data_IF_641970916073
#
_entry.id   IF_641970916073
#
_cell.length_a   1.000
_cell.length_b   1.000
_cell.length_c   1.000
_cell.angle_alpha   90.00
_cell.angle_beta   90.00
_cell.angle_gamma   90.00
#
_symmetry.space_group_name_H-M   'P 1'
#
loop_
_entity.id
_entity.type
_entity.pdbx_description
1 polymer ?
#
# COMPACT_ATOMS: atom_id res chain seq x y z
N UNK A 1 74.30 20.82 -29.51
CA UNK A 1 75.03 21.39 -30.87
C UNK A 1 73.59 22.28 -31.16
N UNK A 2 73.48 23.57 -31.00
CA UNK A 2 73.58 24.65 -31.83
C UNK A 2 72.60 24.49 -32.85
N UNK A 3 71.66 25.58 -33.09
CA UNK A 3 71.49 27.08 -33.03
C UNK A 3 70.23 27.64 -33.88
N UNK A 4 69.39 28.19 -32.72
CA UNK A 4 69.01 29.33 -33.13
C UNK A 4 68.95 30.33 -34.71
N UNK A 5 67.74 31.02 -34.30
CA UNK A 5 67.27 32.10 -35.37
C UNK A 5 66.25 32.51 -35.95
N UNK A 6 65.73 33.36 -36.49
CA UNK A 6 65.07 34.96 -36.10
C UNK A 6 64.59 35.18 -37.05
N UNK A 7 63.59 36.10 -36.63
CA UNK A 7 63.04 37.34 -37.10
C UNK A 7 62.70 37.17 -38.43
N UNK A 8 61.71 38.23 -38.78
CA UNK A 8 60.79 39.41 -39.31
C UNK A 8 60.02 40.33 -39.78
N UNK A 9 58.97 40.47 -39.27
CA UNK A 9 58.42 41.50 -39.76
C UNK A 9 57.86 41.91 -41.24
N UNK A 10 56.51 41.84 -41.71
CA UNK A 10 56.05 43.05 -42.83
C UNK A 10 54.65 43.23 -42.68
N UNK A 11 53.76 44.15 -42.12
CA UNK A 11 52.63 44.83 -42.81
C UNK A 11 52.16 44.60 -44.04
N UNK A 12 51.03 44.76 -44.73
CA UNK A 12 50.28 44.90 -45.87
C UNK A 12 48.90 45.24 -45.43
N UNK A 13 48.29 46.30 -45.23
CA UNK A 13 46.47 46.53 -45.73
C UNK A 13 46.34 46.01 -47.17
N UNK A 14 44.96 45.58 -47.23
CA UNK A 14 43.80 45.57 -48.30
C UNK A 14 42.65 44.97 -47.67
N UNK A 15 41.67 46.35 -47.60
CA UNK A 15 40.82 45.89 -47.75
C UNK A 15 39.95 45.14 -48.55
N UNK A 16 39.13 44.10 -48.16
CA UNK A 16 38.21 43.70 -49.22
C UNK A 16 36.57 43.77 -48.31
N UNK A 17 35.86 44.63 -48.73
CA UNK A 17 34.45 43.48 -48.18
C UNK A 17 33.80 42.34 -48.26
N UNK A 18 33.47 41.72 -47.11
CA UNK A 18 32.48 40.79 -47.45
C UNK A 18 31.68 40.11 -46.20
N UNK A 19 30.16 40.13 -46.93
CA UNK A 19 28.82 40.08 -46.30
C UNK A 19 28.81 38.93 -45.31
N UNK A 20 28.72 39.06 -44.04
CA UNK A 20 28.60 38.58 -43.20
C UNK A 20 27.40 37.60 -42.98
N UNK A 21 27.87 35.97 -43.19
CA UNK A 21 26.76 35.49 -42.37
C UNK A 21 26.93 35.02 -41.31
N UNK A 22 26.18 35.41 -41.40
CA UNK A 22 25.76 35.49 -39.35
C UNK A 22 25.39 34.16 -39.48
N UNK A 23 26.34 33.17 -39.15
CA UNK A 23 26.10 31.50 -38.26
C UNK A 23 25.48 31.54 -37.14
N UNK A 24 23.86 31.87 -36.59
CA UNK A 24 23.57 31.52 -35.97
C UNK A 24 23.95 30.00 -34.96
N UNK A 25 24.97 29.97 -34.75
CA UNK A 25 24.96 29.09 -33.49
C UNK A 25 23.94 28.86 -32.61
N UNK A 26 22.84 28.13 -32.94
CA UNK A 26 21.72 28.18 -31.92
C UNK A 26 23.02 26.61 -30.34
N UNK A 27 23.00 27.61 -29.78
CA UNK A 27 23.28 26.88 -28.72
C UNK A 27 22.14 25.73 -28.02
N UNK A 28 22.57 25.22 -28.75
CA UNK A 28 21.39 23.38 -28.35
C UNK A 28 22.33 22.78 -27.17
N UNK A 29 22.57 23.57 -25.73
CA UNK A 29 22.99 22.81 -24.85
C UNK A 29 21.51 23.66 -23.07
N UNK A 30 20.19 23.39 -24.04
CA UNK A 30 19.71 23.59 -23.02
C UNK A 30 19.42 22.12 -22.77
N UNK A 31 20.27 21.72 -21.93
CA UNK A 31 19.63 20.39 -20.81
C UNK A 31 17.83 21.03 -20.82
N UNK A 32 17.42 19.93 -21.39
CA UNK A 32 16.01 19.58 -21.19
C UNK A 32 16.16 18.89 -19.32
N UNK A 33 15.58 20.04 -18.85
CA UNK A 33 15.25 19.47 -17.26
C UNK A 33 14.50 18.41 -17.49
N UNK A 34 14.28 17.27 -17.07
CA UNK A 34 13.69 15.96 -17.06
C UNK A 34 12.46 16.45 -16.03
N UNK A 35 11.37 16.35 -16.59
CA UNK A 35 10.17 16.52 -15.76
C UNK A 35 10.10 15.69 -14.48
N UNK A 36 10.52 16.21 -13.44
CA UNK A 36 10.73 15.14 -12.06
C UNK A 36 9.41 15.27 -11.57
N UNK A 37 8.21 14.36 -11.84
CA UNK A 37 6.87 13.91 -11.37
C UNK A 37 6.60 13.13 -10.12
N UNK A 38 6.77 13.63 -9.05
CA UNK A 38 7.26 12.92 -7.94
C UNK A 38 6.56 11.58 -7.38
N UNK A 39 4.95 12.02 -7.82
CA UNK A 39 3.85 11.28 -7.46
C UNK A 39 3.66 9.66 -8.48
N UNK A 40 3.27 9.08 -7.80
CA UNK A 40 3.27 7.39 -8.71
C UNK A 40 1.65 7.12 -8.58
N UNK A 41 1.23 6.97 -9.52
CA UNK A 41 -0.83 6.36 -9.70
C UNK A 41 -0.99 5.25 -9.94
N UNK A 42 -1.98 4.23 -9.55
CA UNK A 42 -2.56 2.91 -10.02
C UNK A 42 -3.75 3.69 -10.39
N UNK A 43 -4.07 3.82 -11.77
CA UNK A 43 -5.34 4.03 -12.17
C UNK A 43 -6.14 2.92 -12.60
N UNK A 44 -7.44 2.74 -12.10
CA UNK A 44 -8.19 1.75 -12.36
C UNK A 44 -8.87 1.87 -13.04
N UNK A 45 -9.04 1.77 -14.75
CA UNK A 45 -10.03 1.66 -15.19
C UNK A 45 -10.82 1.29 -16.31
N UNK A 46 -12.11 0.96 -15.80
CA UNK A 46 -13.14 0.04 -15.77
C UNK A 46 -13.81 0.58 -17.16
N UNK A 47 -13.86 -0.59 -18.16
CA UNK A 47 -14.55 -0.47 -19.13
C UNK A 47 -15.41 -1.52 -19.96
N UNK A 48 -17.04 -1.95 -19.95
CA UNK A 48 -17.49 -2.93 -20.38
C UNK A 48 -17.67 -4.38 -19.34
N UNK A 49 -16.90 -4.17 -18.39
CA UNK A 49 -17.10 -5.15 -17.33
C UNK A 49 -15.80 -5.26 -17.10
N UNK A 50 -14.10 -4.91 -17.86
CA UNK A 50 -13.23 -5.44 -17.55
C UNK A 50 -12.41 -4.01 -17.06
N UNK A 51 -11.22 -4.20 -15.92
CA UNK A 51 -10.55 -3.51 -15.69
C UNK A 51 -9.19 -3.82 -15.58
N UNK A 52 -8.53 -2.03 -16.32
CA UNK A 52 -7.33 -2.26 -16.91
C UNK A 52 -6.36 -0.90 -15.86
N UNK A 53 -5.61 -1.54 -15.16
CA UNK A 53 -4.77 -1.03 -14.55
C UNK A 53 -3.40 0.30 -15.42
N UNK A 54 -3.23 1.31 -14.86
CA UNK A 54 -2.13 2.20 -15.71
C UNK A 54 -1.73 3.13 -14.63
N UNK A 55 -0.40 2.75 -14.58
CA UNK A 55 0.96 3.05 -13.73
C UNK A 55 1.08 4.41 -14.33
N UNK A 56 0.86 5.71 -13.66
CA UNK A 56 1.15 6.93 -14.38
C UNK A 56 1.82 7.71 -13.29
N UNK A 57 2.76 8.54 -13.69
CA UNK A 57 3.35 9.67 -12.56
C UNK A 57 2.39 11.10 -12.77
N UNK A 58 2.76 11.40 -11.89
CA UNK A 58 2.08 13.37 -11.79
C UNK A 58 3.15 14.14 -11.27
N UNK A 59 2.68 15.34 -11.46
CA UNK A 59 3.89 16.50 -10.58
C UNK A 59 2.96 16.86 -9.50
N UNK A 60 1.55 16.71 -9.50
CA UNK A 60 0.74 17.03 -8.37
C UNK A 60 -0.43 16.85 -8.22
N UNK A 61 -0.66 16.48 -7.11
CA UNK A 61 -2.29 15.84 -6.78
C UNK A 61 -3.38 16.88 -6.15
N UNK A 62 -2.78 18.27 -6.56
CA UNK A 62 -3.68 19.43 -5.59
C UNK A 62 -4.27 20.03 -6.66
N UNK A 63 -4.44 19.86 -8.08
CA UNK A 63 -4.52 20.74 -9.18
C UNK A 63 -4.23 19.72 -10.60
N UNK A 64 -5.57 19.91 -11.48
CA UNK A 64 -5.66 19.64 -12.63
C UNK A 64 -6.11 18.21 -12.69
N UNK A 65 -5.88 17.59 -13.67
CA UNK A 65 -6.53 16.09 -14.11
C UNK A 65 -5.93 15.06 -14.53
N UNK A 66 -5.71 14.42 -13.35
CA UNK A 66 -4.94 13.03 -13.56
C UNK A 66 -5.39 12.00 -14.37
N UNK A 67 -4.98 11.71 -14.98
CA UNK A 67 -5.56 10.57 -16.53
C UNK A 67 -3.97 9.93 -16.98
N UNK A 68 -4.89 8.49 -17.63
CA UNK A 68 -3.79 7.60 -18.72
C UNK A 68 -3.47 8.22 -19.86
N UNK A 69 -4.16 8.93 -20.27
CA UNK A 69 -4.44 9.23 -21.51
C UNK A 69 -2.84 9.23 -22.66
N UNK A 70 -2.51 8.42 -23.04
CA UNK A 70 -0.96 8.20 -24.37
C UNK A 70 0.14 8.10 -22.63
N UNK A 71 -0.19 7.85 -21.79
CA UNK A 71 0.84 7.68 -21.18
C UNK A 71 0.50 6.48 -20.15
N UNK A 72 2.17 6.16 -19.44
CA UNK A 72 1.63 4.97 -18.16
C UNK A 72 2.19 4.16 -18.60
N UNK A 73 2.36 2.72 -17.73
CA UNK A 73 2.54 1.39 -17.71
C UNK A 73 0.90 0.42 -17.47
N UNK A 74 0.65 -0.46 -18.90
CA UNK A 74 -0.40 -0.67 -18.90
C UNK A 74 -0.47 -2.15 -17.92
N UNK A 75 -1.18 -2.64 -17.07
CA UNK A 75 -1.53 -3.75 -16.56
C UNK A 75 -2.50 -4.41 -16.60
N UNK A 76 -2.50 -5.58 -17.14
CA UNK A 76 -4.14 -6.23 -16.94
C UNK A 76 -4.41 -7.34 -16.20
N UNK A 77 -5.01 -7.18 -15.71
CA UNK A 77 -6.20 -8.45 -14.83
C UNK A 77 -5.37 -7.33 -13.32
N UNK A 78 -6.32 -8.40 -12.24
CA UNK A 78 -6.27 -7.40 -11.36
C UNK A 78 -4.94 -7.47 -10.42
N UNK A 79 -4.46 -6.40 -9.98
CA UNK A 79 -3.46 -6.01 -9.28
C UNK A 79 -3.18 -5.50 -7.89
N UNK A 80 -2.91 -5.60 -6.56
CA UNK A 80 -2.49 -4.79 -5.54
C UNK A 80 -1.27 -4.40 -5.36
N UNK A 81 -0.89 -3.41 -4.80
CA UNK A 81 0.63 -2.47 -4.72
C UNK A 81 1.10 -2.22 -3.25
N UNK A 82 2.45 -2.66 -3.28
CA UNK A 82 3.08 -2.29 -2.06
C UNK A 82 4.23 -1.05 -2.40
N UNK A 83 4.77 -0.32 -1.66
CA UNK A 83 5.79 0.51 -1.74
C UNK A 83 7.00 -0.27 -1.21
N UNK A 84 7.94 -0.45 -2.05
CA UNK A 84 9.27 -0.75 -1.51
C UNK A 84 9.94 0.99 -1.21
N UNK A 85 11.70 1.04 -1.46
CA UNK A 85 12.18 1.72 -1.08
C UNK A 85 12.38 3.11 -2.11
N UNK A 86 12.39 3.37 -3.51
CA UNK A 86 12.22 3.30 -4.62
C UNK A 86 11.43 2.88 -6.26
N UNK A 87 10.44 1.92 -5.48
CA UNK A 87 10.19 1.04 -6.32
C UNK A 87 8.64 0.66 -5.82
N UNK A 88 7.82 0.35 -6.73
CA UNK A 88 6.43 -0.61 -6.71
C UNK A 88 6.28 -1.70 -7.10
N UNK A 89 5.93 -2.16 -6.00
CA UNK A 89 5.61 -3.97 -6.78
C UNK A 89 4.11 -3.60 -6.96
N UNK A 90 3.98 -4.56 -8.41
CA UNK A 90 2.71 -4.93 -8.57
C UNK A 90 2.48 -6.14 -8.58
N UNK A 91 1.50 -6.53 -7.38
CA UNK A 91 1.60 -8.37 -7.26
C UNK A 91 -0.15 -8.10 -7.48
N UNK A 92 -0.22 -9.31 -8.54
CA UNK A 92 -0.88 -9.92 -9.65
C UNK A 92 -2.07 -10.47 -8.15
N UNK A 93 -3.16 -10.47 -8.35
CA UNK A 93 -4.48 -11.57 -7.52
C UNK A 93 -5.16 -12.30 -8.57
N UNK A 94 -6.35 -13.20 -8.09
CA UNK A 94 -7.42 -13.35 -9.01
C UNK A 94 -7.51 -14.15 -10.46
N UNK A 95 -6.75 -14.75 -10.60
CA UNK A 95 -5.40 -15.36 -11.47
C UNK A 95 -4.10 -14.69 -12.52
N UNK A 96 -4.15 -13.64 -11.64
CA UNK A 96 -2.60 -13.25 -11.87
C UNK A 96 -1.68 -13.44 -10.91
N UNK A 97 -0.39 -14.18 -11.66
CA UNK A 97 -0.13 -15.14 -10.86
C UNK A 97 2.11 -14.64 -10.81
N UNK A 98 1.52 -13.51 -11.17
CA UNK A 98 3.38 -12.47 -11.35
C UNK A 98 3.03 -11.17 -10.12
N UNK A 99 4.11 -11.00 -9.72
CA UNK A 99 4.69 -9.59 -9.57
C UNK A 99 5.85 -9.51 -10.27
N UNK A 100 5.31 -7.74 -10.81
CA UNK A 100 6.42 -6.79 -11.47
C UNK A 100 6.85 -5.64 -10.42
N UNK A 101 7.92 -5.15 -10.74
CA UNK A 101 8.69 -3.89 -10.14
C UNK A 101 8.55 -2.83 -11.17
N UNK A 102 7.69 -1.47 -10.30
CA UNK A 102 8.22 -0.68 -10.84
C UNK A 102 8.90 0.75 -10.82
N UNK A 103 9.64 1.06 -11.75
CA UNK A 103 10.69 1.68 -11.26
C UNK A 103 10.99 3.22 -12.16
N UNK A 104 11.55 4.39 -11.17
CA UNK A 104 11.73 5.31 -12.00
C UNK A 104 13.25 5.45 -12.96
N UNK A 105 13.12 5.58 -14.15
CA UNK A 105 13.96 5.46 -14.69
C UNK A 105 14.68 6.71 -14.97
N UNK A 106 16.26 6.61 -15.54
CA UNK A 106 17.27 7.74 -15.89
C UNK A 106 16.57 8.89 -16.70
N UNK A 107 15.20 8.91 -17.31
CA UNK A 107 14.78 9.17 -18.19
C UNK A 107 13.64 10.05 -17.62
N UNK A 108 13.71 9.92 -16.18
CA UNK A 108 11.98 10.74 -15.36
C UNK A 108 10.76 9.33 -16.11
N UNK A 109 11.26 8.33 -16.49
CA UNK A 109 10.22 7.51 -17.35
C UNK A 109 9.71 6.19 -16.16
N UNK A 110 8.34 5.92 -16.04
CA UNK A 110 8.20 4.40 -15.01
C UNK A 110 8.34 3.69 -15.65
N UNK A 111 9.40 2.44 -15.53
CA UNK A 111 9.89 1.39 -16.24
C UNK A 111 9.59 -0.13 -15.40
N UNK A 112 9.10 -0.84 -16.11
CA UNK A 112 9.04 -2.15 -15.43
C UNK A 112 10.15 -2.77 -15.53
N UNK A 113 10.83 -3.14 -14.38
CA UNK A 113 12.00 -3.40 -13.96
C UNK A 113 11.96 -4.97 -12.76
N UNK A 114 12.01 -6.26 -13.62
CA UNK A 114 12.31 -7.69 -12.64
C UNK A 114 10.93 -7.51 -12.36
N UNK A 115 10.63 -9.12 -12.06
CA UNK A 115 9.60 -9.89 -12.12
C UNK A 115 9.57 -10.93 -11.07
N UNK A 116 8.74 -11.94 -10.25
CA UNK A 116 8.81 -13.11 -9.85
C UNK A 116 7.07 -13.20 -10.19
N UNK A 117 7.37 -14.70 -10.42
CA UNK A 117 6.09 -15.81 -10.54
C UNK A 117 5.90 -16.56 -9.18
N UNK A 118 4.65 -16.94 -9.19
CA UNK A 118 4.23 -17.91 -7.87
C UNK A 118 2.88 -18.46 -8.32
N UNK A 119 2.63 -19.94 -7.40
CA UNK A 119 1.29 -20.63 -8.13
C UNK A 119 0.00 -20.10 -7.58
N UNK A 120 0.13 -19.55 -7.11
CA UNK A 120 -1.31 -19.29 -6.28
C UNK A 120 -1.76 -17.75 -6.13
N UNK A 121 -1.50 -17.55 -4.97
CA UNK A 121 -1.68 -16.06 -4.48
C UNK A 121 -0.95 -15.66 -3.57
N UNK A 122 -0.34 -14.44 -3.80
CA UNK A 122 0.65 -13.75 -2.94
C UNK A 122 -0.78 -13.19 -1.86
N UNK A 123 -0.36 -13.80 -0.72
CA UNK A 123 -1.54 -13.25 0.37
C UNK A 123 -0.87 -12.20 1.56
N UNK A 124 0.40 -11.91 1.93
CA UNK A 124 0.96 -11.28 2.49
C UNK A 124 2.09 -10.65 1.48
N UNK A 125 2.86 -9.38 1.91
CA UNK A 125 3.64 -9.20 1.36
C UNK A 125 4.73 -7.80 2.17
N UNK A 126 5.53 -7.51 2.61
CA UNK A 126 6.11 -6.58 3.66
C UNK A 126 7.42 -6.49 3.63
N UNK A 127 7.68 -5.00 3.66
CA UNK A 127 9.19 -4.72 4.14
C UNK A 127 9.74 -5.54 5.30
N UNK A 128 11.15 -5.86 4.98
CA UNK A 128 11.59 -6.40 6.13
C UNK A 128 13.03 -4.94 6.18
N UNK A 129 13.50 -5.06 5.13
CA UNK A 129 14.89 -4.07 5.40
C UNK A 129 14.76 -2.92 3.94
N UNK A 130 15.62 -2.44 3.93
CA UNK A 130 15.89 -1.81 2.65
C UNK A 130 16.23 -2.41 1.34
N UNK A 131 16.66 -3.66 1.65
CA UNK A 131 16.96 -4.31 0.26
C UNK A 131 15.95 -5.53 0.44
N UNK A 132 15.24 -5.81 1.07
CA UNK A 132 14.68 -6.99 1.33
C UNK A 132 13.51 -7.13 1.44
N UNK A 133 12.34 -7.69 0.68
CA UNK A 133 10.77 -7.90 1.02
C UNK A 133 10.91 -9.61 1.22
N UNK A 134 9.91 -9.65 1.52
CA UNK A 134 8.79 -10.97 1.79
C UNK A 134 7.29 -11.25 1.44
N UNK A 135 7.41 -11.90 0.69
CA UNK A 135 6.10 -12.58 0.25
C UNK A 135 5.55 -13.84 0.79
N UNK A 136 4.61 -13.88 1.24
CA UNK A 136 3.62 -15.10 1.70
C UNK A 136 2.63 -15.12 0.25
N UNK A 137 2.86 -16.52 -0.01
CA UNK A 137 1.45 -17.43 -0.68
C UNK A 137 1.12 -18.38 -0.22
N UNK A 138 -0.33 -18.58 -0.24
CA UNK A 138 -0.67 -19.24 0.13
C UNK A 138 -1.67 -20.21 -1.08
N UNK A 139 -2.01 -21.04 -1.23
CA UNK A 139 -3.41 -21.84 -1.78
C UNK A 139 -4.52 -21.34 -1.01
N UNK A 140 -5.68 -21.19 -2.00
CA UNK A 140 -7.18 -20.92 -1.75
C UNK A 140 -7.88 -21.19 -0.79
N UNK A 141 -7.12 -22.89 -0.75
CA UNK A 141 -7.96 -23.63 0.14
C UNK A 141 -7.28 -25.16 0.76
N UNK A 142 -7.11 -25.84 1.81
CA UNK A 142 -6.49 -26.66 1.80
C UNK A 142 -6.44 -27.87 0.95
N UNK A 143 -7.46 -28.08 -0.21
CA UNK A 143 -7.60 -29.19 -1.35
C UNK A 143 -6.40 -28.66 -2.36
N UNK A 144 -6.56 -27.33 -2.41
CA UNK A 144 -5.50 -27.11 -3.44
C UNK A 144 -4.00 -26.54 -3.24
N UNK A 145 -3.77 -26.75 -1.66
CA UNK A 145 -2.89 -27.17 -1.20
C UNK A 145 -2.60 -26.90 0.39
N UNK A 146 -1.49 -28.22 1.40
CA UNK A 146 -2.01 -27.52 2.22
C UNK A 146 -0.70 -27.01 3.46
N UNK A 147 0.05 -26.40 2.29
CA UNK A 147 1.42 -25.46 2.49
C UNK A 147 1.36 -23.95 2.25
N UNK A 148 2.32 -22.96 3.41
CA UNK A 148 2.23 -21.86 2.53
C UNK A 148 3.90 -21.62 2.05
N UNK A 149 4.22 -21.06 1.34
CA UNK A 149 5.45 -20.68 1.19
C UNK A 149 5.50 -18.93 1.33
N UNK A 150 7.23 -19.09 1.84
CA UNK A 150 7.47 -17.69 2.09
C UNK A 150 8.67 -17.26 0.63
N UNK A 151 8.46 -16.16 0.22
CA UNK A 151 9.82 -15.94 -0.79
C UNK A 151 10.63 -14.46 -0.15
N UNK A 152 11.65 -15.01 -0.03
CA UNK A 152 12.74 -13.83 0.43
C UNK A 152 12.59 -12.90 -1.08
N UNK A 153 12.51 -11.72 -1.25
CA UNK A 153 12.25 -11.03 -2.92
C UNK A 153 13.35 -10.18 -2.61
N UNK A 154 14.64 -9.86 -3.30
CA UNK A 154 15.60 -8.15 -3.58
C UNK A 154 14.32 -7.00 -3.55
N UNK A 155 14.63 -5.85 -3.08
CA UNK A 155 13.77 -5.25 -3.26
C UNK A 155 13.68 -4.10 -4.75
N UNK A 156 14.82 -4.09 -4.86
CA UNK A 156 15.30 -3.57 -6.10
C UNK A 156 14.90 -4.26 -7.09
N UNK A 157 14.96 -5.22 -7.43
CA UNK A 157 14.96 -5.85 -9.11
C UNK A 157 13.71 -6.74 -9.04
N UNK A 158 12.90 -6.96 -7.77
CA UNK A 158 11.78 -8.33 -7.74
C UNK A 158 12.13 -9.65 -7.82
N UNK A 159 13.92 -10.51 -7.50
CA UNK A 159 14.25 -11.75 -7.79
C UNK A 159 14.50 -12.18 -7.03
N UNK A 160 14.11 -13.25 -6.76
CA UNK A 160 13.65 -13.81 -5.48
C UNK A 160 15.09 -14.23 -5.39
N UNK A 161 15.12 -14.21 -3.56
CA UNK A 161 16.76 -14.20 -3.73
C UNK A 161 16.64 -15.85 -2.67
N UNK A 162 15.60 -16.31 -1.86
CA UNK A 162 15.01 -17.21 -1.15
C UNK A 162 13.88 -17.72 -1.01
N UNK A 163 13.41 -19.05 -1.09
CA UNK A 163 12.81 -19.68 -1.13
C UNK A 163 12.32 -20.60 0.23
N UNK A 164 10.91 -20.29 0.87
CA UNK A 164 10.82 -21.47 2.24
C UNK A 164 9.49 -21.76 2.10
N UNK A 165 9.44 -23.33 1.69
CA UNK A 165 8.51 -24.08 1.60
C UNK A 165 8.19 -25.32 3.34
N UNK A 166 7.22 -25.97 3.02
CA UNK A 166 6.97 -26.58 4.56
C UNK A 166 6.61 -25.98 5.78
N UNK A 167 6.60 -24.84 6.12
CA UNK A 167 5.91 -24.48 7.11
C UNK A 167 4.49 -24.93 7.27
N UNK A 168 3.79 -25.61 7.99
CA UNK A 168 2.30 -25.77 7.96
C UNK A 168 1.41 -24.23 8.69
N UNK A 169 0.54 -23.91 7.70
CA UNK A 169 -0.43 -23.05 8.65
C UNK A 169 -0.88 -23.67 10.18
N UNK A 170 -0.66 -22.43 11.00
CA UNK A 170 -0.99 -22.65 12.28
C UNK A 170 -2.65 -23.58 12.34
N UNK A 171 -2.38 -24.87 12.81
CA UNK A 171 -3.86 -25.50 13.20
C UNK A 171 -5.13 -25.19 13.20
N UNK A 172 -5.86 -25.51 12.44
CA UNK A 172 -6.92 -24.93 12.18
C UNK A 172 -8.07 -25.84 12.29
N UNK A 173 -9.14 -26.32 13.03
CA UNK A 173 -9.85 -26.98 13.27
C UNK A 173 -10.72 -26.98 11.76
N UNK A 174 -11.44 -28.15 11.48
CA UNK A 174 -12.19 -28.87 10.55
C UNK A 174 -12.07 -28.04 9.28
N UNK A 175 -12.70 -27.52 8.17
CA UNK A 175 -12.93 -27.40 6.39
C UNK A 175 -12.29 -25.78 6.88
N UNK A 176 -11.54 -25.28 8.15
CA UNK A 176 -11.35 -23.74 7.97
C UNK A 176 -9.99 -23.77 7.78
N UNK A 177 -10.00 -22.32 7.18
CA UNK A 177 -7.87 -22.41 6.14
C UNK A 177 -7.67 -20.71 6.23
N UNK A 178 -6.81 -20.31 7.01
CA UNK A 178 -6.49 -19.37 6.97
C UNK A 178 -7.02 -18.24 5.96
N UNK A 179 -7.87 -17.12 5.90
CA UNK A 179 -7.60 -16.19 5.14
C UNK A 179 -7.12 -14.96 6.05
N UNK A 180 -5.55 -14.68 5.20
CA UNK A 180 -4.76 -13.65 5.61
C UNK A 180 -5.22 -12.32 5.80
N UNK A 181 -5.00 -11.51 6.47
CA UNK A 181 -5.58 -10.53 7.01
C UNK A 181 -4.45 -9.14 6.96
N UNK A 182 -2.79 -9.25 7.27
CA UNK A 182 -2.02 -8.55 7.57
C UNK A 182 -0.41 -8.95 7.61
N UNK A 183 0.67 -8.68 7.31
CA UNK A 183 1.44 -8.92 7.52
C UNK A 183 2.80 -8.08 7.92
N UNK A 184 3.76 -8.22 8.74
CA UNK A 184 4.57 -7.24 8.82
C UNK A 184 5.81 -8.01 9.90
N UNK A 185 7.14 -7.09 9.31
CA UNK A 185 8.43 -7.69 10.30
C UNK A 185 8.80 -6.87 11.27
N UNK A 186 8.69 -7.37 12.60
CA UNK A 186 9.39 -6.59 13.36
C UNK A 186 9.81 -7.50 14.28
N UNK A 187 11.49 -6.93 15.29
CA UNK A 187 12.50 -7.58 16.36
C UNK A 187 12.71 -8.79 15.55
N UNK A 188 12.89 -9.46 14.35
CA UNK A 188 13.13 -10.60 13.99
C UNK A 188 11.98 -11.59 13.52
N UNK A 189 10.74 -11.29 13.85
CA UNK A 189 9.73 -12.06 13.34
C UNK A 189 8.65 -11.38 12.51
N UNK A 190 8.42 -12.09 11.54
CA UNK A 190 7.29 -11.99 10.37
C UNK A 190 5.54 -12.35 11.41
N UNK A 191 4.61 -11.28 11.70
CA UNK A 191 3.75 -11.27 12.26
C UNK A 191 2.64 -11.67 10.88
N UNK A 192 1.61 -12.50 11.29
CA UNK A 192 0.68 -12.64 10.09
C UNK A 192 -0.42 -12.37 10.89
N UNK A 193 -1.50 -11.72 10.75
CA UNK A 193 -3.23 -11.69 10.94
C UNK A 193 -3.80 -12.44 10.36
N UNK A 194 -4.47 -13.47 10.59
CA UNK A 194 -5.44 -14.19 9.75
C UNK A 194 -7.13 -14.29 10.86
N UNK A 195 -8.08 -14.87 9.51
CA UNK A 195 -9.46 -14.92 9.79
C UNK A 195 -8.99 -16.43 9.79
N UNK A 196 -9.80 -17.83 10.27
CA UNK A 196 -10.12 -18.76 9.84
C UNK A 196 -11.13 -19.04 9.48
N UNK A 197 -11.39 -19.33 8.28
CA UNK A 197 -12.60 -19.50 7.29
C UNK A 197 -13.03 -20.21 6.57
N UNK A 198 -13.66 -20.73 6.63
CA UNK A 198 -14.44 -21.82 5.16
C UNK A 198 -14.39 -20.68 4.51
N UNK A 199 -13.31 -21.62 3.14
CA UNK A 199 -13.34 -20.99 1.89
C UNK A 199 -14.17 -21.10 0.89
N UNK A 200 -14.95 -21.58 1.20
CA UNK A 200 -16.27 -21.86 0.28
C UNK A 200 -17.68 -21.30 0.64
N UNK A 201 -18.04 -20.84 1.87
CA UNK A 201 -18.77 -20.37 2.74
C UNK A 201 -18.60 -19.05 3.06
N UNK A 202 -17.32 -18.65 3.32
CA UNK A 202 -16.49 -17.42 3.80
C UNK A 202 -17.01 -17.11 5.32
N UNK A 203 -17.68 -18.40 5.92
CA UNK A 203 -18.33 -18.53 7.49
C UNK A 203 -16.92 -18.46 8.58
N UNK A 204 -16.90 -18.17 9.79
CA UNK A 204 -15.92 -18.46 10.55
C UNK A 204 -16.69 -18.93 11.69
N UNK A 205 -16.55 -19.63 12.66
CA UNK A 205 -16.78 -20.17 14.13
C UNK A 205 -16.21 -19.50 15.19
N UNK A 206 -14.80 -18.60 14.27
CA UNK A 206 -14.28 -17.56 15.30
C UNK A 206 -14.42 -16.35 15.24
N UNK A 207 -15.67 -15.87 15.49
CA UNK A 207 -16.42 -14.62 15.30
C UNK A 207 -15.58 -13.46 16.24
N UNK A 208 -14.82 -14.02 17.52
CA UNK A 208 -14.76 -13.40 18.77
C UNK A 208 -13.03 -13.62 19.11
N UNK A 209 -12.75 -13.82 18.30
CA UNK A 209 -11.00 -14.03 18.79
C UNK A 209 -10.37 -13.52 17.23
N UNK A 210 -8.80 -12.64 17.52
CA UNK A 210 -8.19 -12.21 17.12
C UNK A 210 -6.89 -13.07 16.75
N UNK A 211 -6.61 -13.77 15.42
CA UNK A 211 -5.07 -14.94 15.86
C UNK A 211 -4.07 -13.79 14.90
N UNK A 212 -2.74 -14.07 15.31
CA UNK A 212 -1.75 -13.53 14.49
C UNK A 212 -0.70 -14.85 14.55
N UNK A 213 -0.24 -15.35 13.59
CA UNK A 213 0.70 -16.31 13.24
C UNK A 213 2.05 -15.66 13.32
N UNK A 214 2.69 -16.28 14.07
CA UNK A 214 4.47 -15.55 14.39
C UNK A 214 5.23 -16.76 14.04
N UNK A 215 6.32 -15.74 13.04
CA UNK A 215 7.37 -16.93 12.38
C UNK A 215 8.02 -15.99 12.41
N UNK A 216 9.43 -17.01 12.45
CA UNK A 216 10.91 -16.21 12.95
C UNK A 216 11.14 -16.40 11.58
N UNK A 217 12.24 -15.10 11.38
CA UNK A 217 13.24 -14.60 10.18
C UNK A 217 14.56 -14.56 10.40
N UNK A 218 15.39 -15.37 9.87
CA UNK A 218 15.51 -15.37 8.29
C UNK A 218 14.80 -16.74 8.11
N UNK A 219 14.45 -17.66 8.98
CA UNK A 219 14.06 -19.15 8.76
C UNK A 219 13.02 -19.51 8.77
N UNK A 220 11.85 -18.55 8.51
CA UNK A 220 10.27 -18.65 7.92
C UNK A 220 9.68 -19.93 8.69
N UNK A 221 10.27 -20.63 10.33
CA UNK A 221 9.81 -20.86 11.05
C UNK A 221 8.41 -20.67 11.96
N UNK A 222 7.09 -21.76 12.17
CA UNK A 222 6.44 -20.81 13.43
C UNK A 222 7.07 -21.32 14.39
N UNK A 223 6.84 -20.03 15.08
CA UNK A 223 7.10 -19.68 16.29
C UNK A 223 5.92 -20.24 17.34
N UNK A 224 5.22 -19.45 17.26
CA UNK A 224 3.89 -19.55 17.93
C UNK A 224 2.31 -18.94 17.50
N UNK A 225 1.26 -18.96 17.50
CA UNK A 225 -0.14 -19.04 17.23
C UNK A 225 -0.63 -17.99 18.83
N UNK A 226 -0.02 -17.30 18.49
CA UNK A 226 -1.13 -15.66 19.70
C UNK A 226 -2.62 -15.86 19.38
N UNK A 227 -3.00 -15.79 20.58
CA UNK A 227 -5.35 -15.51 20.23
C UNK A 227 -4.87 -14.60 21.40
N UNK A 228 -6.46 -13.97 20.93
CA UNK A 228 -7.01 -12.69 22.18
C UNK A 228 -8.26 -12.61 21.69
N UNK A 229 -9.46 -12.39 22.67
CA UNK A 229 -10.61 -12.36 23.03
C UNK A 229 -11.20 -11.53 23.39
N UNK A 230 -10.33 -9.95 23.30
CA UNK A 230 -10.98 -8.77 24.06
C UNK A 230 -11.35 -8.51 22.31
N UNK A 231 -11.23 -8.70 21.17
CA UNK A 231 -11.96 -7.89 19.97
C UNK A 231 -12.37 -9.36 19.07
N UNK A 232 -12.63 -9.08 17.76
CA UNK A 232 -13.07 -10.02 17.07
C UNK A 232 -11.90 -10.27 16.16
N UNK A 233 -11.60 -10.69 15.10
CA UNK A 233 -10.63 -11.24 14.21
C UNK A 233 -10.21 -9.78 13.82
N UNK A 234 -8.43 -9.82 13.44
CA UNK A 234 -7.74 -8.92 13.07
C UNK A 234 -7.76 -8.61 11.83
N UNK A 235 -8.02 -7.18 11.26
CA UNK A 235 -8.20 -7.06 10.10
C UNK A 235 -9.41 -7.62 8.73
N UNK A 236 -9.32 -7.19 7.47
CA UNK A 236 -10.31 -7.73 6.79
C UNK A 236 -9.12 -8.27 5.58
N UNK A 237 -9.60 -9.12 5.10
CA UNK A 237 -9.00 -10.19 3.49
C UNK A 237 -8.80 -8.99 2.50
N UNK A 238 -9.74 -8.68 2.58
CA UNK A 238 -9.89 -7.50 0.87
C UNK A 238 -9.21 -6.58 1.01
N UNK A 239 -9.14 -6.10 2.53
CA UNK A 239 -8.34 -4.46 2.82
C UNK A 239 -7.14 -4.87 3.13
N UNK A 240 -6.51 -5.93 3.63
CA UNK A 240 -5.22 -5.98 4.21
C UNK A 240 -4.78 -5.11 4.93
N UNK A 241 -5.50 -4.77 5.90
CA UNK A 241 -5.38 -3.95 7.04
C UNK A 241 -5.21 -4.00 8.59
N UNK A 242 -5.07 -5.45 8.30
CA UNK A 242 -4.77 -6.11 10.60
C UNK A 242 -3.56 -5.82 10.92
N UNK A 243 -2.78 -5.16 10.36
CA UNK A 243 -1.70 -4.70 11.23
C UNK A 243 -0.96 -3.23 10.89
N UNK A 244 -0.66 -2.53 11.59
CA UNK A 244 0.48 -1.47 11.37
C UNK A 244 1.38 -1.48 12.04
N UNK A 245 2.45 -0.49 11.96
CA UNK A 245 3.91 -1.02 12.64
C UNK A 245 4.33 0.30 13.14
N UNK A 246 4.36 0.98 14.16
CA UNK A 246 5.23 1.88 14.71
C UNK A 246 6.60 2.43 14.44
N UNK A 247 6.88 3.71 14.51
CA UNK A 247 8.51 3.84 14.91
C UNK A 247 9.46 2.92 15.41
N UNK A 248 9.43 2.65 16.54
CA UNK A 248 9.52 1.58 17.85
C UNK A 248 9.46 0.10 17.21
N UNK A 249 8.63 -0.31 16.15
CA UNK A 249 8.57 -1.51 15.84
C UNK A 249 6.81 -2.51 16.48
N UNK A 250 6.46 -1.39 17.49
CA UNK A 250 5.48 -2.09 17.68
C UNK A 250 4.32 -2.64 16.81
N UNK A 251 3.77 -3.57 17.39
CA UNK A 251 2.44 -3.75 16.44
C UNK A 251 1.24 -3.27 16.72
N UNK A 252 0.45 -2.84 16.24
CA UNK A 252 -1.18 -2.95 16.34
C UNK A 252 -2.28 -3.46 15.43
N UNK A 253 -2.85 -4.17 15.91
CA UNK A 253 -3.78 -5.04 15.63
C UNK A 253 -5.15 -4.23 15.52
N UNK A 254 -5.49 -4.00 14.14
CA UNK A 254 -6.74 -3.43 14.31
C UNK A 254 -8.06 -4.89 14.00
N UNK A 255 -9.20 -4.80 14.70
CA UNK A 255 -10.67 -5.56 14.09
C UNK A 255 -11.33 -4.40 13.91
N UNK A 256 -12.46 -4.32 12.97
CA UNK A 256 -13.64 -4.10 12.82
C UNK A 256 -14.52 -4.32 13.83
N UNK A 257 -14.31 -5.88 14.35
CA UNK A 257 -15.67 -6.91 14.33
C UNK A 257 -16.77 -6.72 14.02
N UNK A 258 -17.29 -6.17 12.68
CA UNK A 258 -18.39 -6.95 12.13
C UNK A 258 -18.31 -7.38 11.43
N UNK A 259 -19.57 -7.65 10.59
CA UNK A 259 -20.52 -8.85 9.59
C UNK A 259 -19.18 -8.42 8.41
N UNK A 260 -18.74 -7.24 7.88
CA UNK A 260 -17.96 -7.18 6.76
C UNK A 260 -16.93 -7.64 6.98
N UNK A 261 -15.88 -8.28 7.88
CA UNK A 261 -14.75 -9.24 8.20
C UNK A 261 -15.29 -10.27 7.63
N UNK A 262 -16.23 -10.78 7.37
CA UNK A 262 -16.76 -12.26 6.97
C UNK A 262 -18.24 -12.50 6.66
N UNK A 263 -18.90 -13.03 6.96
CA UNK A 263 -20.45 -13.25 6.93
C UNK A 263 -20.64 -14.06 7.95
N UNK A 264 -19.78 -13.82 8.93
CA UNK A 264 -20.42 -14.45 11.14
C UNK A 264 -20.16 -12.98 12.10
N UNK A 265 -21.03 -12.50 12.43
CA UNK A 265 -20.70 -11.42 13.34
C UNK A 265 -20.43 -11.56 14.66
N UNK A 266 -19.35 -10.61 15.18
CA UNK A 266 -18.83 -10.48 15.89
C UNK A 266 -19.35 -10.16 17.40
N UNK A 267 -19.11 -10.83 18.59
CA UNK A 267 -20.30 -10.00 19.67
C UNK A 267 -19.30 -9.11 20.39
N UNK A 268 -17.77 -8.86 19.85
CA UNK A 268 -17.26 -8.15 20.52
C UNK A 268 -16.65 -6.58 20.30
N UNK A 269 -16.03 -5.67 20.74
CA UNK A 269 -16.45 -4.50 20.13
C UNK A 269 -14.54 -4.13 19.26
N UNK A 270 -15.11 -3.40 18.77
CA UNK A 270 -14.11 -3.11 17.26
C UNK A 270 -12.81 -2.31 17.98
N UNK A 271 -11.78 -2.30 17.64
CA UNK A 271 -10.51 -1.84 18.41
C UNK A 271 -9.18 -2.62 18.34
N UNK A 272 -7.77 -1.83 18.47
CA UNK A 272 -7.03 -1.93 18.70
C UNK A 272 -6.14 -2.82 20.08
N UNK A 273 -5.46 -3.70 19.76
CA UNK A 273 -4.60 -4.49 20.10
C UNK A 273 -3.09 -4.08 20.10
N UNK A 274 -1.93 -3.99 20.75
CA UNK A 274 -0.42 -4.23 20.70
C UNK A 274 -0.01 -5.20 20.91
N UNK A 275 1.06 -5.62 19.99
CA UNK A 275 2.11 -6.12 19.97
C UNK A 275 3.47 -5.24 20.42
N UNK A 276 4.36 -5.66 21.79
CA UNK A 276 5.50 -4.70 21.73
C UNK A 276 6.37 -5.77 20.96
N UNK A 277 7.55 -4.75 20.34
CA UNK A 277 8.96 -4.97 18.76
C UNK A 277 9.28 -6.36 19.82
N UNK A 278 9.55 -6.97 19.33
CA UNK A 278 10.22 -7.97 19.64
C UNK A 278 9.75 -9.72 20.40
N UNK A 279 8.59 -9.15 21.22
CA UNK A 279 7.50 -10.14 21.67
C UNK A 279 6.65 -10.94 20.75
N UNK A 280 6.21 -12.25 21.50
CA UNK A 280 5.09 -12.95 20.30
C UNK A 280 3.87 -12.86 21.97
N UNK A 281 3.39 -12.09 21.81
CA UNK A 281 2.10 -12.05 23.21
C UNK A 281 1.88 -10.99 22.97
N UNK A 282 0.19 -10.41 23.13
CA UNK A 282 -0.34 -8.93 23.23
C UNK A 282 0.04 -8.89 24.01
N UNK A 283 0.29 -7.08 24.67
CA UNK A 283 0.40 -6.83 25.47
C UNK A 283 -1.12 -6.47 26.47
N UNK A 284 -0.92 -7.10 27.49
CA UNK A 284 -2.28 -7.35 28.25
C UNK A 284 -2.98 -5.83 28.94
N UNK A 285 -1.59 -5.28 29.40
CA UNK A 285 -2.30 -3.65 29.42
C UNK A 285 -2.87 -2.86 28.55
N UNK A 286 -2.88 -3.09 26.91
CA UNK A 286 -3.34 -2.50 26.20
C UNK A 286 -4.71 -3.09 25.42
N UNK A 287 -5.26 -2.24 25.43
CA UNK A 287 -6.69 -2.55 24.62
C UNK A 287 -7.07 -0.93 23.83
N UNK A 288 -7.57 -0.78 23.44
CA UNK A 288 -7.88 0.44 22.68
C UNK A 288 -9.60 0.22 21.96
N UNK A 289 -10.49 0.27 22.64
CA UNK A 289 -12.11 -0.06 22.19
C UNK A 289 -12.38 1.31 21.56
N UNK A 290 -12.08 0.83 20.39
CA UNK A 290 -12.75 1.95 19.44
C UNK A 290 -14.40 2.13 19.50
N UNK A 291 -15.00 1.28 19.64
CA UNK A 291 -16.81 1.28 19.23
C UNK A 291 -16.99 2.37 20.63
N UNK A 292 -16.60 2.06 21.78
CA UNK A 292 -16.69 2.76 22.75
C UNK A 292 -16.76 4.14 23.08
N UNK A 293 -15.23 4.88 22.41
CA UNK A 293 -15.09 5.49 22.47
C UNK A 293 -15.24 6.25 21.17
N UNK A 294 -15.86 6.24 20.40
CA UNK A 294 -16.85 6.50 18.80
C UNK A 294 -18.31 6.76 19.16
N UNK A 295 -18.95 6.01 19.99
CA UNK A 295 -19.90 5.22 20.05
C UNK A 295 -21.02 4.29 19.31
N UNK A 296 -19.95 3.74 19.00
CA UNK A 296 -19.94 2.66 18.17
C UNK A 296 -20.23 2.32 16.53
N UNK A 297 -19.00 3.09 16.07
CA UNK A 297 -18.70 3.14 15.15
C UNK A 297 -17.25 2.29 14.86
N UNK A 298 -17.30 1.73 13.68
CA UNK A 298 -16.50 0.64 13.38
C UNK A 298 -15.32 0.94 12.23
N UNK A 299 -13.93 1.12 12.24
CA UNK A 299 -12.41 1.32 11.67
C UNK A 299 -12.76 0.40 10.22
N UNK A 300 -12.92 0.64 9.23
CA UNK A 300 -12.66 -0.27 8.16
C UNK A 300 -11.21 -0.04 7.01
N UNK A 301 -10.84 0.86 7.32
CA UNK A 301 -9.34 1.07 6.82
C UNK A 301 -7.98 1.77 7.64
N UNK A 302 -7.22 1.36 7.41
CA UNK A 302 -6.24 2.25 8.30
C UNK A 302 -4.89 2.55 7.45
N UNK A 303 -4.06 3.63 7.92
CA UNK A 303 -2.86 3.74 7.73
C UNK A 303 -2.11 4.45 8.48
N UNK A 304 -0.58 4.06 8.84
CA UNK A 304 0.13 4.43 9.67
C UNK A 304 0.60 5.80 9.64
N UNK A 305 0.53 7.16 10.29
CA UNK A 305 0.95 8.10 9.52
C UNK A 305 1.78 8.81 10.42
N UNK A 306 2.23 8.19 11.57
CA UNK A 306 3.60 8.54 12.61
C UNK A 306 3.26 8.98 13.74
N UNK A 307 4.27 8.93 14.61
CA UNK A 307 3.86 9.36 16.10
C UNK A 307 2.66 8.81 16.91
N UNK A 308 2.28 7.76 16.35
CA UNK A 308 1.28 6.77 17.14
C UNK A 308 0.00 6.96 16.48
N UNK A 309 -0.08 8.22 15.14
CA UNK A 309 -1.19 8.54 15.00
C UNK A 309 -1.72 7.16 13.39
N UNK A 310 -2.75 7.03 13.07
CA UNK A 310 -3.76 6.50 12.14
C UNK A 310 -4.56 7.21 11.45
N UNK A 311 -4.42 7.83 9.76
CA UNK A 311 -5.22 7.60 9.25
C UNK A 311 -6.25 6.95 9.13
N UNK A 312 -7.53 6.86 9.01
CA UNK A 312 -8.28 6.02 8.99
C UNK A 312 -9.64 6.50 8.28
N UNK A 313 -10.52 5.33 7.77
CA UNK A 313 -11.75 5.34 6.40
C UNK A 313 -12.59 4.95 8.11
N UNK A 314 -13.66 5.36 8.54
CA UNK A 314 -14.72 4.22 9.61
C UNK A 314 -15.96 4.15 9.19
N UNK A 315 -16.57 3.14 9.23
CA UNK A 315 -18.04 3.17 8.60
C UNK A 315 -19.28 4.05 9.70
N UNK A 316 -20.15 4.72 9.16
CA UNK A 316 -21.40 5.41 10.16
C UNK A 316 -22.75 4.44 9.99
N UNK A 317 -22.35 3.15 9.33
CA UNK A 317 -23.48 2.21 9.58
C UNK A 317 -23.52 1.87 10.98
N UNK A 318 -24.23 1.95 11.84
CA UNK A 318 -24.32 1.19 12.89
C UNK A 318 -26.11 0.81 13.53
N UNK A 319 -26.72 -0.40 13.17
CA UNK A 319 -25.60 -1.58 13.27
C UNK A 319 -25.30 -2.38 11.67
N UNK A 320 -24.46 -2.94 11.65
CA UNK A 320 -24.33 -3.16 10.50
C UNK A 320 -25.19 -4.51 9.79
N UNK A 321 -25.29 -4.80 8.83
CA UNK A 321 -25.89 -6.05 8.52
C UNK A 321 -25.19 -6.41 7.51
N UNK A 322 -25.74 -7.77 7.03
CA UNK A 322 -25.64 -8.74 5.98
C UNK A 322 -24.69 -7.88 5.14
N UNK A 323 -25.48 -6.98 4.35
CA UNK A 323 -25.19 -6.24 3.18
C UNK A 323 -24.53 -4.92 3.05
N UNK A 324 -23.70 -4.76 4.48
CA UNK A 324 -22.66 -4.35 4.78
C UNK A 324 -21.06 -4.79 4.99
N UNK A 325 -21.44 -6.16 4.67
CA UNK A 325 -20.22 -6.94 4.55
C UNK A 325 -19.38 -6.23 3.30
N UNK A 326 -17.59 -6.32 3.61
CA UNK A 326 -16.98 -5.29 3.30
C UNK A 326 -16.64 -4.07 3.16
N UNK A 327 -17.40 -3.63 4.55
CA UNK A 327 -17.27 -2.17 5.02
C UNK A 327 -16.85 -1.34 4.61
N UNK A 328 -17.30 -0.78 3.07
CA UNK A 328 -16.81 -0.29 2.15
C UNK A 328 -17.83 0.99 1.82
N UNK A 329 -18.85 1.02 3.11
CA UNK A 329 -20.57 1.93 2.41
C UNK A 329 -20.82 2.73 3.63
N UNK A 330 -20.48 4.05 3.36
CA UNK A 330 -20.96 5.29 3.93
C UNK A 330 -19.48 5.45 5.12
N UNK A 331 -18.54 5.83 4.65
CA UNK A 331 -17.44 5.71 5.26
C UNK A 331 -17.19 7.46 5.36
N UNK A 332 -16.35 7.68 7.12
CA UNK A 332 -15.92 9.39 7.09
C UNK A 332 -14.45 9.13 7.68
N UNK A 333 -13.53 9.99 7.54
CA UNK A 333 -12.59 9.79 7.59
C UNK A 333 -12.05 10.57 9.12
N UNK A 334 -11.16 9.67 9.96
CA UNK A 334 -10.56 10.50 11.13
C UNK A 334 -9.59 10.56 11.30
N UNK A 335 -8.71 10.99 12.25
CA UNK A 335 -7.59 10.70 12.60
C UNK A 335 -7.17 9.91 14.12
N UNK A 336 -6.73 8.69 14.45
CA UNK A 336 -6.91 7.75 15.33
C UNK A 336 -5.64 8.23 16.33
N UNK A 337 -5.43 8.43 17.66
CA UNK A 337 -4.14 8.36 18.31
C UNK A 337 -4.63 7.29 19.34
N UNK A 338 -3.24 6.12 18.57
CA UNK A 338 -3.09 4.82 19.50
C UNK A 338 -2.67 4.93 20.68
N UNK A 339 -1.68 5.92 20.91
CA UNK A 339 -1.31 6.22 22.39
C UNK A 339 -2.40 6.82 23.52
N UNK A 340 -2.87 8.14 23.10
CA UNK A 340 -3.77 8.53 23.67
C UNK A 340 -5.14 7.92 23.88
N UNK A 341 -5.26 7.46 23.18
CA UNK A 341 -6.82 6.56 22.63
C UNK A 341 -7.69 7.42 22.26
N UNK A 342 -7.94 7.97 21.60
CA UNK A 342 -8.70 9.33 20.94
C UNK A 342 -9.01 9.44 19.69
N UNK A 343 -9.96 9.84 18.78
CA UNK A 343 -10.24 9.95 17.66
C UNK A 343 -11.05 11.30 17.51
N UNK A 344 -9.98 12.11 16.31
CA UNK A 344 -10.79 13.37 15.86
C UNK A 344 -11.36 13.22 14.08
N UNK A 345 -12.42 13.89 14.12
CA UNK A 345 -12.67 13.45 12.99
C UNK A 345 -12.26 14.63 11.81
N UNK A 346 -12.06 14.16 10.54
CA UNK A 346 -11.47 14.99 9.45
C UNK A 346 -12.64 15.96 9.03
N UNK A 347 -12.44 17.20 8.86
CA UNK A 347 -13.45 18.31 8.31
C UNK A 347 -13.12 18.14 6.59
N UNK A 348 -14.12 18.30 5.59
CA UNK A 348 -14.01 18.82 4.36
C UNK A 348 -13.87 17.42 3.19
N UNK A 349 -14.14 16.29 4.03
CA UNK A 349 -14.29 15.43 2.85
C UNK A 349 -15.69 14.78 3.46
N UNK A 350 -16.21 14.43 2.59
CA UNK A 350 -17.45 13.88 2.51
C UNK A 350 -18.00 12.60 2.67
N UNK A 351 -18.80 12.35 2.87
CA UNK A 351 -19.14 10.60 3.02
C UNK A 351 -19.01 10.17 2.06
N UNK A 352 -18.57 9.28 1.85
CA UNK A 352 -18.38 8.19 0.74
C UNK A 352 -18.46 6.86 0.70
N UNK A 353 -17.93 6.20 0.07
CA UNK A 353 -18.19 4.30 -0.14
C UNK A 353 -16.27 4.17 -0.39
N UNK A 354 -15.83 3.05 0.15
CA UNK A 354 -14.62 2.82 -0.30
C UNK A 354 -14.70 2.26 -1.37
N UNK A 355 -13.35 1.62 -1.78
CA UNK A 355 -12.81 0.90 -3.45
C UNK A 355 -13.46 -0.01 -3.71
N UNK A 356 -14.48 -0.57 -2.76
CA UNK A 356 -15.12 -1.74 -3.90
C UNK A 356 -14.46 -2.95 -3.39
N UNK A 357 -14.08 -3.11 -1.86
CA UNK A 357 -13.29 -4.79 -1.24
C UNK A 357 -11.92 -4.63 -1.52
N UNK A 358 -10.90 -3.41 -2.12
CA UNK A 358 -10.23 -3.27 -2.81
C UNK A 358 -8.77 -2.25 -1.22
N UNK A 359 -7.52 -2.79 -1.43
CA UNK A 359 -6.81 -1.92 -0.38
C UNK A 359 -6.88 -0.46 -0.61
N UNK A 360 -6.66 -0.26 0.93
CA UNK A 360 -6.95 1.45 1.37
C UNK A 360 -5.81 2.00 0.83
N UNK A 361 -6.08 2.88 -0.39
CA UNK A 361 -5.07 3.75 -0.80
C UNK A 361 -4.87 5.13 -0.13
N UNK A 362 -3.88 5.35 0.60
CA UNK A 362 -3.59 6.99 1.21
C UNK A 362 -1.83 7.15 0.90
N UNK A 363 -1.40 8.43 0.87
CA UNK A 363 0.07 8.51 0.86
C UNK A 363 0.09 9.55 2.14
N UNK A 364 0.79 9.07 3.32
CA UNK A 364 1.53 10.22 4.06
C UNK A 364 2.61 10.80 3.36
N UNK A 365 2.75 12.26 4.04
CA UNK A 365 3.64 13.13 3.30
C UNK A 365 3.99 14.24 4.02
N UNK A 366 5.12 14.48 5.35
CA UNK A 366 4.79 15.56 6.25
C UNK A 366 4.00 15.40 6.43
N UNK A 367 3.12 16.67 7.21
CA UNK A 367 1.90 17.23 7.54
C UNK A 367 0.99 16.73 6.98
N UNK A 368 0.84 16.05 5.57
CA UNK A 368 -0.25 15.97 5.14
C UNK A 368 -0.39 14.27 4.61
N UNK A 369 -1.96 13.71 4.45
CA UNK A 369 -2.33 12.69 4.13
C UNK A 369 -3.11 12.91 2.57
N UNK A 370 -2.78 12.37 1.77
CA UNK A 370 -3.44 11.93 0.44
C UNK A 370 -4.67 11.23 0.29
N UNK A 371 -5.40 11.09 0.08
CA UNK A 371 -6.82 10.35 0.23
C UNK A 371 -7.51 10.53 -1.58
N UNK A 372 -7.63 9.45 -2.51
CA UNK A 372 -8.45 9.72 -3.15
C UNK A 372 -10.06 9.47 -2.61
N UNK A 373 -11.08 10.20 -2.93
CA UNK A 373 -12.24 9.96 -2.82
C UNK A 373 -13.29 10.05 -4.12
N UNK A 374 -13.80 8.67 -3.84
CA UNK A 374 -15.03 8.78 -5.02
C UNK A 374 -16.75 9.13 -4.42
N UNK A 375 -16.80 9.71 -5.12
CA UNK A 375 -18.51 10.32 -5.03
C UNK A 375 -19.28 10.51 -6.15
N UNK A 376 -20.67 10.83 -6.44
CA UNK A 376 -21.25 10.81 -7.32
C UNK A 376 -20.91 12.24 -8.29
N UNK A 377 -19.82 12.93 -8.24
CA UNK A 377 -19.85 14.08 -8.94
C UNK A 377 -18.26 13.89 -9.51
N UNK A 378 -17.25 12.50 -9.22
CA UNK A 378 -16.65 11.89 -9.91
C UNK A 378 -15.15 11.39 -8.49
N UNK A 379 -14.21 11.45 -8.61
CA UNK A 379 -13.04 10.95 -8.19
C UNK A 379 -12.04 11.78 -7.59
N UNK A 380 -12.14 12.04 -6.67
CA UNK A 380 -10.68 13.64 -6.14
C UNK A 380 -10.01 13.06 -5.37
N UNK A 381 -8.63 13.50 -5.12
CA UNK A 381 -7.23 13.27 -4.30
C UNK A 381 -8.08 14.67 -3.47
N UNK A 382 -8.04 14.50 -1.88
CA UNK A 382 -8.22 15.08 -1.16
C UNK A 382 -6.47 15.02 -0.01
N UNK A 383 -6.66 16.24 0.19
CA UNK A 383 -5.43 16.53 1.39
C UNK A 383 -5.83 16.86 2.82
N UNK A 384 -5.83 16.07 3.83
CA UNK A 384 -5.73 16.30 5.12
C UNK A 384 -4.43 17.27 5.69
N UNK A 385 -4.51 17.72 6.38
CA UNK A 385 -4.14 18.39 7.20
C UNK A 385 -3.75 17.61 8.61
N UNK A 386 -2.60 16.94 9.21
CA UNK A 386 -3.23 16.28 10.42
C UNK A 386 -3.61 16.90 11.92
N UNK A 387 -2.30 18.13 11.61
CA UNK A 387 -2.49 18.80 12.96
C UNK A 387 -3.97 19.36 13.01
N UNK A 388 -4.27 19.78 12.00
CA UNK A 388 -5.95 20.44 11.93
C UNK A 388 -6.93 19.25 11.46
N UNK A 389 -6.77 18.65 11.30
CA UNK A 389 -7.52 17.64 10.50
C UNK A 389 -8.93 18.03 9.74
N UNK A 390 -8.43 19.01 8.59
CA UNK A 390 -8.97 19.69 8.03
C UNK A 390 -8.39 19.16 6.21
N UNK A 391 -9.38 18.84 5.66
CA UNK A 391 -9.14 18.60 3.97
C UNK A 391 -9.55 19.33 3.53
N UNK A 392 -8.81 19.25 2.00
CA UNK A 392 -8.94 20.49 1.24
C UNK A 392 -8.85 19.10 -0.34
N UNK A 393 -9.69 19.65 -1.05
CA UNK A 393 -9.96 18.87 -2.37
C UNK A 393 -8.97 18.94 -3.59
N UNK A 394 -8.47 18.44 -3.60
CA UNK A 394 -7.44 18.57 -5.05
C UNK A 394 -7.97 18.23 -6.23
N UNK A 395 -6.91 17.57 -7.39
CA UNK A 395 -6.83 16.81 -8.52
C UNK A 395 -7.92 16.07 -8.59
N UNK A 396 -8.41 16.05 -9.90
CA UNK A 396 -9.47 15.31 -10.44
C UNK A 396 -8.92 13.76 -11.27
N UNK A 397 -9.35 12.77 -10.42
CA UNK A 397 -8.89 11.63 -11.09
C UNK A 397 -9.86 11.01 -12.08
N UNK A 398 -9.20 10.93 -13.34
CA UNK A 398 -10.18 10.12 -14.78
C UNK A 398 -9.61 8.82 -14.80
N UNK A 399 -10.40 7.97 -13.66
CA UNK A 399 -9.94 6.70 -13.44
C UNK A 399 -11.54 6.31 -12.76
N UNK A 400 -11.89 4.79 -13.04
CA UNK A 400 -12.95 4.04 -12.31
C UNK A 400 -12.66 4.08 -10.51
N UNK A 401 -11.68 3.89 -10.22
CA UNK A 401 -10.88 4.00 -8.77
C UNK A 401 -9.27 4.00 -8.75
N UNK A 402 -8.50 4.11 -7.97
CA UNK A 402 -6.75 3.92 -7.68
C UNK A 402 -6.67 3.34 -6.99
N UNK A 403 -5.97 2.57 -7.54
CA UNK A 403 -5.31 1.07 -7.04
C UNK A 403 -4.20 1.00 -6.38
N UNK A 404 -3.58 2.29 -6.50
CA UNK A 404 -2.07 2.73 -5.79
C UNK A 404 -1.93 4.01 -5.44
N UNK A 405 -1.33 5.02 -4.62
CA UNK A 405 -0.69 6.15 -4.65
C UNK A 405 0.36 6.25 -3.94
N UNK A 406 1.81 6.66 -4.76
CA UNK A 406 3.06 6.52 -3.59
C UNK A 406 3.97 7.68 -4.51
N UNK A 407 4.95 8.10 -3.87
CA UNK A 407 5.94 9.28 -3.87
C UNK A 407 7.66 8.50 -4.32
N UNK A 408 8.51 8.78 -5.05
CA UNK A 408 9.58 8.21 -5.29
C UNK A 408 9.99 8.99 -6.20
#
# INVERSE_FOLDING_TARGET
MRRIYSKILMLAFLAASTCGLSSCEEDLTSEQEIPFAPYVLSLGVTSSGNTTYYMVSADNLMDGNINAIGKGIEQNGYHDYQMGVNNVFCIGGLGVTNATNVVRGEDGLLKEQGEFVFNSSINGFCQVDANTMVALELPASKESGDKLTFYTVDASSAAITSTHKDTPVAPLDNLDWPSITGMQYSGGNLYVTYTPMNPNTFETAYTDTCFVAVYSYPDMKIVKLMKDTRMGPGGSWNAFNGLVKDEQGDLYVMSNSSISNGYSQSTKHAGFLKIKSGTTDFDSNYFFDFEEATGGLKPAHISYIGNGLIFAEVSTINPQTSNDRWGDKSLKCCIIDLVNKTVKDVDGIPVHNGNGGRRFVSLHEGNYVYLPVSTGNGTYIYRTDITTAKATRGARISASFLGGLFKF
#
